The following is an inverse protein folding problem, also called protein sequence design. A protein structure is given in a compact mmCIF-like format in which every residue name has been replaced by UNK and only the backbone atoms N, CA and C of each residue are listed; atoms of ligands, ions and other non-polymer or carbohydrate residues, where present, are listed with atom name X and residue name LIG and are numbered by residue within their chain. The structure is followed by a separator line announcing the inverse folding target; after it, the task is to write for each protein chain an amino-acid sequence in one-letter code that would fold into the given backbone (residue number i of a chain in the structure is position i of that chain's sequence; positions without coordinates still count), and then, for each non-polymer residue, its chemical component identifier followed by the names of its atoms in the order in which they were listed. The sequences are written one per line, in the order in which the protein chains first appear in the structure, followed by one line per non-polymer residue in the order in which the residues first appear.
data_IF_480637223210
#
_entry.id   IF_480637223210
#
_cell.length_a   1.000
_cell.length_b   1.000
_cell.length_c   1.000
_cell.angle_alpha   90.00
_cell.angle_beta   90.00
_cell.angle_gamma   90.00
#
_symmetry.space_group_name_H-M   'P 1'
#
loop_
_entity.id
_entity.type
_entity.pdbx_description
1 polymer ?
#
# COMPACT_ATOMS: atom_id res chain seq x y z
N UNK A 1 -3.92 -9.73 -22.94
CA UNK A 1 -3.07 -8.72 -21.77
C UNK A 1 -3.09 -10.44 -20.81
N UNK A 2 -1.95 -10.60 -20.44
CA UNK A 2 -1.93 -11.68 -19.82
C UNK A 2 -1.32 -11.00 -18.09
N UNK A 3 -2.10 -11.28 -17.50
CA UNK A 3 -1.92 -11.29 -15.84
C UNK A 3 -0.73 -12.52 -15.73
N UNK A 4 0.26 -11.87 -14.93
CA UNK A 4 1.52 -12.28 -13.75
C UNK A 4 0.56 -13.77 -13.29
N UNK A 5 1.06 -15.02 -13.56
CA UNK A 5 0.93 -16.31 -13.17
C UNK A 5 0.60 -16.53 -11.97
N UNK A 6 1.19 -15.50 -10.76
CA UNK A 6 1.36 -15.50 -9.72
C UNK A 6 0.11 -14.93 -9.13
N UNK A 7 -0.26 -13.49 -9.37
CA UNK A 7 -1.25 -12.42 -8.97
C UNK A 7 -2.25 -13.31 -8.90
N UNK A 8 -2.83 -14.49 -10.07
CA UNK A 8 -3.77 -15.47 -10.02
C UNK A 8 -3.73 -16.42 -9.08
N UNK A 9 -2.63 -16.85 -8.74
CA UNK A 9 -2.52 -17.99 -7.87
C UNK A 9 -2.81 -17.61 -6.87
N UNK A 10 -2.50 -16.08 -5.95
CA UNK A 10 -2.76 -15.81 -4.83
C UNK A 10 -4.60 -15.69 -4.30
N UNK A 11 -4.79 -15.33 -5.68
CA UNK A 11 -6.34 -14.78 -5.83
C UNK A 11 -7.27 -16.23 -5.66
N UNK A 12 -7.05 -17.46 -6.24
CA UNK A 12 -7.12 -18.53 -5.98
C UNK A 12 -7.08 -19.53 -4.77
N UNK A 13 -6.00 -19.00 -4.00
CA UNK A 13 -5.99 -19.43 -2.46
C UNK A 13 -6.72 -18.52 -1.44
N UNK A 14 -7.60 -17.63 -1.89
CA UNK A 14 -8.16 -16.42 -0.70
C UNK A 14 -9.70 -17.46 -0.26
N UNK A 15 -9.64 -17.53 1.03
CA UNK A 15 -10.82 -17.99 1.08
C UNK A 15 -11.87 -16.69 1.02
N UNK A 16 -13.27 -17.00 0.97
CA UNK A 16 -14.36 -16.26 0.82
C UNK A 16 -14.04 -15.19 1.39
N UNK A 17 -14.32 -13.87 1.12
CA UNK A 17 -14.21 -12.33 1.75
C UNK A 17 -12.45 -12.34 2.38
N UNK A 18 -11.48 -13.40 1.92
CA UNK A 18 -10.34 -12.81 2.75
C UNK A 18 -9.73 -11.65 2.39
N UNK A 19 -8.68 -10.98 2.79
CA UNK A 19 -7.97 -9.42 2.72
C UNK A 19 -6.78 -9.93 2.20
N UNK A 20 -6.10 -9.56 1.51
CA UNK A 20 -5.09 -8.69 1.11
C UNK A 20 -4.34 -7.57 1.55
N UNK A 21 -3.16 -7.99 2.61
CA UNK A 21 -2.90 -6.45 3.29
C UNK A 21 -1.28 -6.60 2.99
N UNK A 22 -0.50 -6.02 2.21
CA UNK A 22 0.66 -5.48 1.69
C UNK A 22 1.20 -4.13 2.69
N UNK A 23 2.64 -4.40 3.01
CA UNK A 23 3.43 -2.57 3.16
C UNK A 23 3.86 -2.58 2.06
N UNK A 24 4.26 -1.41 1.59
CA UNK A 24 4.91 -1.21 0.67
C UNK A 24 5.45 0.75 1.03
N UNK A 25 6.96 0.04 0.21
CA UNK A 25 7.52 1.96 0.45
C UNK A 25 7.26 2.96 -0.69
N UNK A 26 6.66 3.58 0.05
CA UNK A 26 6.08 4.58 -1.40
C UNK A 26 6.16 6.49 -1.12
N UNK A 27 5.91 7.65 -1.63
CA UNK A 27 5.84 8.74 -1.63
C UNK A 27 4.37 9.13 -2.48
N UNK A 28 4.16 10.41 -2.28
CA UNK A 28 3.12 11.35 -2.94
C UNK A 28 3.52 11.64 -3.70
N UNK A 29 4.78 12.17 -4.15
CA UNK A 29 5.84 12.77 -5.18
C UNK A 29 6.11 12.24 -6.11
N UNK A 30 6.52 12.54 -7.29
CA UNK A 30 7.80 12.17 -8.30
C UNK A 30 8.00 10.52 -8.28
N UNK A 31 8.92 10.01 -8.54
CA UNK A 31 9.10 8.13 -8.93
C UNK A 31 8.64 7.67 -7.48
N UNK A 32 8.42 7.81 -6.37
CA UNK A 32 8.13 7.47 -5.50
C UNK A 32 6.88 7.10 -5.33
N UNK A 33 5.54 8.33 -5.97
CA UNK A 33 4.39 8.01 -6.43
C UNK A 33 4.21 7.17 -7.13
N UNK A 34 4.71 6.96 -8.57
CA UNK A 34 4.90 6.56 -9.62
C UNK A 34 4.67 4.74 -9.40
N UNK A 35 5.61 4.25 -8.41
CA UNK A 35 5.80 3.01 -7.64
C UNK A 35 4.70 2.48 -6.94
N UNK A 36 3.93 2.76 -6.20
CA UNK A 36 2.90 2.56 -5.47
C UNK A 36 1.93 2.71 -6.35
N UNK A 37 1.56 3.68 -6.92
CA UNK A 37 0.23 3.70 -8.43
C UNK A 37 0.50 2.20 -9.18
N UNK A 38 1.85 2.55 -9.39
CA UNK A 38 1.64 1.23 -10.28
C UNK A 38 1.50 -0.14 -10.18
N UNK A 39 1.63 -0.22 -8.79
CA UNK A 39 1.21 -1.61 -8.00
C UNK A 39 0.12 -1.79 -7.73
N UNK A 40 -0.68 -0.68 -7.38
CA UNK A 40 -1.60 -0.55 -7.05
C UNK A 40 -2.98 -0.89 -8.58
N UNK A 41 -2.42 -0.16 -9.64
CA UNK A 41 -2.79 -0.25 -10.75
C UNK A 41 -2.66 -2.01 -11.26
N UNK A 42 -1.82 -2.06 -11.30
CA UNK A 42 -1.07 -4.00 -11.82
C UNK A 42 -2.21 -4.59 -10.62
N UNK A 43 -2.49 -4.65 -9.02
CA UNK A 43 -3.30 -5.31 -8.32
C UNK A 43 -5.08 -5.39 -8.73
N UNK A 44 -5.52 -3.82 -9.09
CA UNK A 44 -6.52 -3.47 -8.90
C UNK A 44 -7.42 -4.45 -10.28
N UNK A 45 -7.00 -4.76 -11.38
CA UNK A 45 -7.77 -5.65 -12.66
C UNK A 45 -7.60 -7.41 -11.40
N UNK A 46 -6.86 -7.66 -10.64
CA UNK A 46 -7.20 -8.97 -10.24
C UNK A 46 -7.94 -9.07 -9.12
N UNK A 47 -7.84 -8.19 -8.30
CA UNK A 47 -8.47 -8.29 -6.82
C UNK A 47 -9.95 -6.92 -6.93
N UNK A 48 -9.91 -6.04 -7.56
CA UNK A 48 -10.86 -4.82 -7.34
C UNK A 48 -10.00 -3.75 -7.07
N UNK A 49 -10.90 -2.86 -6.38
CA UNK A 49 -10.50 -1.75 -6.23
C UNK A 49 -9.34 -1.75 -4.48
N UNK A 50 -8.50 -1.30 -4.53
CA UNK A 50 -6.95 -1.23 -3.29
C UNK A 50 -7.84 -0.08 -2.94
N UNK A 51 -7.77 -0.08 -1.13
CA UNK A 51 -7.28 0.77 -0.64
C UNK A 51 -6.18 1.32 0.11
N UNK A 52 -5.63 2.27 0.07
CA UNK A 52 -4.20 2.78 0.30
C UNK A 52 -4.05 3.35 1.60
N UNK A 53 -3.66 3.15 2.44
CA UNK A 53 -3.12 3.76 3.84
C UNK A 53 -1.75 4.69 4.08
N UNK A 54 -1.32 5.37 4.64
CA UNK A 54 -0.26 6.46 5.11
C UNK A 54 -0.30 6.89 6.22
N UNK A 55 -0.31 6.17 7.55
CA UNK A 55 -0.60 6.55 8.38
C UNK A 55 0.77 7.66 8.86
N UNK A 56 1.95 7.06 8.27
CA UNK A 56 3.15 8.04 9.06
C UNK A 56 3.28 9.27 8.01
N UNK A 57 2.38 9.61 6.92
CA UNK A 57 2.53 10.95 6.09
C UNK A 57 1.41 11.38 7.18
N UNK A 58 0.40 11.10 7.56
CA UNK A 58 -0.68 12.24 8.43
C UNK A 58 -0.09 12.02 9.75
N UNK A 59 0.88 11.54 10.32
CA UNK A 59 1.44 12.06 11.18
C UNK A 59 2.53 12.99 11.12
N UNK A 60 3.15 12.38 9.72
CA UNK A 60 4.09 14.46 9.39
C UNK A 60 3.64 15.57 9.13
N UNK A 61 2.34 15.43 9.57
CA UNK A 61 1.61 16.81 8.80
C UNK A 61 1.33 16.91 6.97
N UNK A 62 1.51 15.45 6.94
CA UNK A 62 1.30 15.45 5.10
C UNK A 62 2.01 16.34 4.36
N UNK A 63 3.16 15.83 4.57
CA UNK A 63 4.28 16.32 4.06
C UNK A 63 4.68 15.47 2.54
N UNK A 64 4.54 16.49 1.68
CA UNK A 64 4.13 15.60 0.28
C UNK A 64 5.63 15.08 -0.17
N UNK A 65 6.72 15.19 0.32
CA UNK A 65 8.09 14.78 0.15
C UNK A 65 8.57 13.55 0.61
N UNK A 66 7.38 13.11 1.70
CA UNK A 66 8.13 12.00 2.61
C UNK A 66 7.37 10.77 1.56
N UNK A 67 8.72 10.01 1.63
CA UNK A 67 8.83 8.49 1.64
C UNK A 67 8.60 7.47 2.97
N UNK A 68 7.14 7.16 2.62
CA UNK A 68 6.99 6.34 4.13
C UNK A 68 6.59 4.82 3.98
N UNK A 69 5.74 4.35 4.98
CA UNK A 69 5.38 2.99 4.56
C UNK A 69 3.73 3.36 4.51
N UNK A 70 3.33 2.56 3.24
CA UNK A 70 1.79 2.63 2.67
C UNK A 70 1.48 1.33 3.42
N UNK A 71 0.15 0.96 3.62
CA UNK A 71 -0.38 0.06 3.46
C UNK A 71 -1.85 -0.45 2.32
N UNK A 72 -1.48 -1.33 1.63
CA UNK A 72 -2.14 -1.60 0.28
C UNK A 72 -3.01 -2.72 0.89
N UNK A 73 -4.96 -2.43 1.18
CA UNK A 73 -5.71 -3.34 1.44
C UNK A 73 -6.57 -3.84 -0.02
N UNK A 74 -6.31 -4.62 -0.18
CA UNK A 74 -6.98 -5.73 -1.50
C UNK A 74 -8.63 -6.30 -0.80
N UNK A 75 -9.93 -6.45 -1.02
CA UNK A 75 -11.16 -7.01 -0.70
C UNK A 75 -12.13 -5.94 0.29
N UNK A 76 -12.99 -6.32 0.87
CA UNK A 76 -14.15 -5.53 1.46
C UNK A 76 -13.81 -5.64 2.81
N UNK A 77 -13.58 -4.07 3.16
CA UNK A 77 -13.28 -4.00 4.77
C UNK A 77 -15.08 -4.06 5.47
N UNK A 78 -15.20 -4.79 6.27
CA UNK A 78 -16.04 -4.92 6.97
C UNK A 78 -16.56 -3.39 7.93
N UNK A 79 -17.74 -3.26 7.78
CA UNK A 79 -18.52 -2.15 7.91
C UNK A 79 -18.62 -1.82 9.07
N UNK A 80 -18.48 -3.02 10.58
CA UNK A 80 -18.27 -2.59 11.57
C UNK A 80 -17.42 -3.53 12.00
N UNK A 81 -16.16 -3.23 12.13
CA UNK A 81 -15.02 -4.26 12.90
C UNK A 81 -15.13 -4.91 13.87
N UNK A 82 -15.43 -6.12 14.04
CA UNK A 82 -15.76 -6.82 15.85
C UNK A 82 -14.42 -6.32 16.65
N UNK A 83 -14.87 -5.92 17.67
CA UNK A 83 -14.10 -5.12 18.93
C UNK A 83 -12.67 -6.14 18.91
N UNK A 84 -11.68 -5.56 18.26
CA UNK A 84 -10.37 -6.02 18.64
C UNK A 84 -9.43 -5.50 19.71
N UNK A 85 -9.01 -7.21 20.45
CA UNK A 85 -8.83 -6.99 21.66
C UNK A 85 -7.16 -7.09 21.60
N UNK A 86 -6.12 -6.60 20.70
CA UNK A 86 -4.91 -6.95 20.79
C UNK A 86 -4.50 -5.86 21.75
N UNK A 87 -3.49 -6.40 22.66
CA UNK A 87 -2.45 -5.73 23.52
C UNK A 87 -1.60 -4.58 22.94
N UNK A 88 -1.55 -3.51 22.42
CA UNK A 88 -1.06 -2.41 21.50
C UNK A 88 0.16 -2.24 22.57
N UNK A 89 1.57 -1.71 22.54
CA UNK A 89 2.88 -0.89 22.95
C UNK A 89 2.23 0.27 23.17
N UNK A 90 3.22 0.34 24.31
CA UNK A 90 2.61 1.98 25.40
C UNK A 90 3.32 2.91 24.07
N UNK A 91 4.28 2.74 22.92
CA UNK A 91 4.39 3.41 22.01
C UNK A 91 3.25 3.97 20.70
N UNK A 92 2.84 2.45 20.50
CA UNK A 92 1.43 2.90 19.41
C UNK A 92 0.39 3.71 20.29
N UNK A 93 0.18 3.65 21.48
CA UNK A 93 -1.27 4.51 22.43
C UNK A 93 -0.33 5.57 22.26
N UNK A 94 0.49 5.85 22.82
CA UNK A 94 1.06 7.20 22.92
C UNK A 94 0.77 8.02 21.96
N UNK A 95 1.57 7.45 20.36
CA UNK A 95 1.06 7.89 18.92
C UNK A 95 0.16 8.07 18.49
N UNK A 96 -0.93 7.53 19.32
CA UNK A 96 -2.03 7.16 18.18
C UNK A 96 -2.32 6.82 17.14
N UNK A 97 -1.09 5.74 16.98
CA UNK A 97 -1.29 5.04 15.83
C UNK A 97 -2.13 4.34 14.76
N UNK A 98 -2.76 3.60 15.82
CA UNK A 98 -3.96 2.69 15.42
C UNK A 98 -4.92 4.08 14.66
N UNK A 99 -5.88 4.89 15.56
CA UNK A 99 -6.48 5.98 14.82
C UNK A 99 -6.05 6.82 13.29
N UNK A 100 -4.08 6.83 13.42
CA UNK A 100 -3.87 7.46 12.06
C UNK A 100 -4.05 6.51 11.40
N UNK A 101 -3.63 5.21 11.52
CA UNK A 101 -3.82 4.12 9.88
C UNK A 101 -5.45 4.32 9.80
N UNK A 102 -6.34 4.40 10.19
CA UNK A 102 -7.91 4.23 9.70
C UNK A 102 -8.11 5.54 9.11
N UNK A 103 -7.61 6.73 9.60
CA UNK A 103 -8.04 8.08 9.34
C UNK A 103 -6.60 8.35 7.82
N UNK A 104 -5.89 7.52 7.91
CA UNK A 104 -4.70 8.00 6.68
C UNK A 104 -5.57 7.49 5.34
N UNK A 105 -6.56 7.26 5.11
CA UNK A 105 -6.22 6.77 3.47
C UNK A 105 -6.37 7.45 2.30
N UNK A 106 -5.99 7.45 1.46
CA UNK A 106 -5.37 8.05 0.58
C UNK A 106 -5.57 7.92 -1.09
N UNK A 107 -6.06 8.61 -1.66
CA UNK A 107 -6.04 8.34 -3.08
C UNK A 107 -5.01 8.71 -4.41
N UNK A 108 -4.56 8.25 -4.85
CA UNK A 108 -2.74 8.04 -5.77
C UNK A 108 -3.45 8.87 -7.28
N UNK A 109 -2.91 9.32 -7.94
CA UNK A 109 -3.04 9.95 -9.06
C UNK A 109 -2.32 7.92 -9.87
N UNK A 110 -3.10 7.78 -11.13
CA UNK A 110 -2.83 6.74 -12.05
C UNK A 110 -1.88 7.48 -13.07
N UNK A 111 -1.74 8.69 -13.14
CA UNK A 111 -1.34 9.30 -14.58
C UNK A 111 -0.38 8.62 -15.18
N UNK A 112 0.69 8.32 -14.23
CA UNK A 112 1.77 8.00 -14.71
C UNK A 112 2.39 6.03 -13.94
N UNK A 113 1.05 5.44 -13.78
CA UNK A 113 1.33 4.34 -13.15
C UNK A 113 1.39 3.18 -14.56
N UNK A 114 2.55 2.34 -14.75
CA UNK A 114 2.99 1.33 -15.49
C UNK A 114 2.21 -0.21 -14.75
N UNK A 115 1.68 -0.76 -15.52
CA UNK A 115 1.59 -2.21 -15.60
C UNK A 115 2.15 -2.83 -15.32
N UNK A 116 2.77 -3.77 -13.66
CA UNK A 116 3.77 -4.65 -13.54
C UNK A 116 3.90 -5.79 -14.37
N UNK A 117 4.75 -6.77 -14.25
CA UNK A 117 4.59 -8.11 -15.29
C UNK A 117 5.89 -8.76 -14.69
N UNK A 118 5.59 -10.07 -14.78
CA UNK A 118 6.79 -10.75 -14.13
C UNK A 118 7.68 -10.47 -15.21
N UNK A 119 8.18 -9.90 -16.37
CA UNK A 119 9.44 -9.82 -17.14
C UNK A 119 9.33 -8.17 -16.73
N UNK A 120 8.95 -7.16 -15.92
CA UNK A 120 8.98 -5.92 -15.93
C UNK A 120 8.67 -5.90 -14.17
N UNK A 121 9.42 -6.17 -13.30
CA UNK A 121 9.98 -5.91 -12.06
C UNK A 121 11.01 -4.77 -12.38
N UNK A 122 10.85 -3.65 -12.21
CA UNK A 122 12.12 -3.12 -12.28
C UNK A 122 13.18 -2.88 -11.26
N UNK A 123 13.82 -3.77 -11.03
CA UNK A 123 14.69 -4.24 -9.94
C UNK A 123 15.53 -2.77 -9.73
N UNK A 124 15.46 -1.64 -10.05
CA UNK A 124 16.27 -0.43 -10.10
C UNK A 124 14.61 0.46 -9.70
N UNK A 125 13.42 0.17 -9.79
CA UNK A 125 12.70 0.57 -8.96
C UNK A 125 12.52 0.29 -7.71
N UNK A 126 12.88 -0.48 -7.29
CA UNK A 126 12.33 -1.27 -5.78
C UNK A 126 13.96 -1.35 -4.95
N UNK A 127 15.34 -1.33 -5.70
CA UNK A 127 16.31 -0.75 -4.66
C UNK A 127 16.81 0.67 -4.63
N UNK A 128 16.89 0.74 -5.84
CA UNK A 128 18.01 2.37 -6.01
C UNK A 128 16.60 3.46 -5.59
N UNK A 129 15.58 3.63 -5.83
CA UNK A 129 14.99 4.63 -6.11
C UNK A 129 14.21 4.65 -4.28
N UNK A 130 13.99 3.52 -3.95
CA UNK A 130 13.33 3.13 -2.63
C UNK A 130 14.45 3.27 -1.48
N UNK A 131 15.86 2.71 -1.54
CA UNK A 131 16.70 2.84 -0.58
C UNK A 131 17.11 4.51 -0.71
N UNK A 132 17.26 4.85 -2.04
CA UNK A 132 17.70 6.31 -1.95
C UNK A 132 16.51 7.71 -1.06
N UNK A 133 15.30 6.88 -1.02
CA UNK A 133 14.47 8.10 -0.59
C UNK A 133 14.36 7.57 1.07
N UNK A 134 14.96 6.40 1.33
CA UNK A 134 15.29 6.07 2.97
C UNK A 134 16.51 6.59 3.70
N UNK A 135 17.02 6.88 2.49
CA UNK A 135 18.76 7.67 2.93
C UNK A 135 18.61 9.19 3.53
N UNK A 136 17.51 10.14 3.37
CA UNK A 136 17.51 11.34 4.19
C UNK A 136 16.44 11.17 5.12
#
# INVERSE_FOLDING_TARGET
MTHSAGTLLHKKCLAPNGLIVANIVGGFSGSASKVVSSVVATMEPVFGKISVYSPNWLQSGKNPNLVTTMFLVAGELPENPAPFTMKVSEEIRRTNYIDSVFASKVELSRDQAIILTDGYAPLEAWSDAAVRAMRY
#
